data_IF_421422326729
#
_entry.id   IF_421422326729
#
_cell.length_a   1.000
_cell.length_b   1.000
_cell.length_c   1.000
_cell.angle_alpha   90.00
_cell.angle_beta   90.00
_cell.angle_gamma   90.00
#
_symmetry.space_group_name_H-M   'P 1'
#
loop_
_entity.id
_entity.type
_entity.pdbx_description
1 polymer ?
#
# COMPACT_ATOMS: atom_id res chain seq x y z
N UNK A 1 -51.05 -9.26 -43.60
CA UNK A 1 -49.52 -8.29 -43.21
C UNK A 1 -49.43 -8.74 -41.43
N UNK A 2 -48.71 -9.78 -41.86
CA UNK A 2 -47.81 -10.70 -40.23
C UNK A 2 -46.73 -9.32 -40.41
N UNK A 3 -47.23 -8.73 -39.06
CA UNK A 3 -45.63 -7.70 -38.44
C UNK A 3 -44.98 -8.54 -38.26
N UNK A 4 -43.76 -8.22 -38.47
CA UNK A 4 -42.56 -8.90 -38.45
C UNK A 4 -41.88 -8.32 -36.38
N UNK A 5 -42.55 -8.96 -35.58
CA UNK A 5 -42.13 -9.26 -34.20
C UNK A 5 -41.64 -10.16 -33.89
N UNK A 6 -40.35 -10.64 -34.59
CA UNK A 6 -39.43 -11.74 -34.19
C UNK A 6 -38.17 -10.76 -34.30
N UNK A 7 -37.59 -9.98 -33.57
CA UNK A 7 -36.35 -9.36 -33.13
C UNK A 7 -36.60 -7.99 -32.09
N UNK A 8 -36.66 -8.43 -30.48
CA UNK A 8 -36.58 -7.40 -29.45
C UNK A 8 -36.12 -8.35 -28.08
N UNK A 9 -35.55 -9.62 -28.37
CA UNK A 9 -35.75 -10.25 -26.53
C UNK A 9 -34.18 -10.51 -27.17
N UNK A 10 -32.92 -9.89 -26.67
CA UNK A 10 -32.13 -10.53 -27.13
C UNK A 10 -31.19 -8.85 -26.20
N UNK A 11 -30.60 -9.51 -25.23
CA UNK A 11 -30.02 -8.27 -24.24
C UNK A 11 -30.61 -7.66 -22.97
N UNK A 12 -30.82 -8.95 -22.32
CA UNK A 12 -30.40 -8.89 -20.71
C UNK A 12 -28.97 -9.77 -20.77
N UNK A 13 -27.82 -9.56 -21.09
CA UNK A 13 -26.87 -9.47 -20.55
C UNK A 13 -26.88 -9.37 -19.11
N UNK A 14 -26.89 -10.00 -18.26
CA UNK A 14 -26.27 -9.95 -16.95
C UNK A 14 -25.25 -9.42 -16.56
N UNK A 15 -24.04 -8.25 -16.63
CA UNK A 15 -23.59 -7.51 -16.21
C UNK A 15 -23.82 -7.70 -14.65
N UNK A 16 -23.99 -9.01 -14.26
CA UNK A 16 -23.07 -9.21 -13.03
C UNK A 16 -21.68 -9.01 -12.59
N UNK A 17 -21.19 -7.34 -12.26
CA UNK A 17 -20.53 -7.09 -12.11
C UNK A 17 -20.40 -8.01 -10.79
N UNK A 18 -19.30 -8.46 -10.43
CA UNK A 18 -18.91 -9.27 -9.45
C UNK A 18 -18.99 -7.95 -8.56
N UNK A 19 -19.28 -7.67 -7.28
CA UNK A 19 -19.06 -6.31 -6.42
C UNK A 19 -17.79 -6.59 -5.95
N UNK A 20 -16.89 -5.51 -6.15
CA UNK A 20 -15.57 -5.67 -6.08
C UNK A 20 -15.67 -5.54 -4.03
N UNK A 21 -14.84 -6.54 -3.84
CA UNK A 21 -14.78 -6.64 -2.25
C UNK A 21 -14.13 -5.39 -1.89
N UNK A 22 -14.25 -4.56 -0.82
CA UNK A 22 -13.79 -3.52 -0.14
C UNK A 22 -12.23 -3.58 -0.12
N UNK A 23 -11.84 -5.27 0.06
CA UNK A 23 -10.50 -5.57 0.26
C UNK A 23 -9.29 -5.81 -1.06
N UNK A 24 -10.04 -5.57 -2.29
CA UNK A 24 -9.25 -6.15 -3.41
C UNK A 24 -9.03 -4.67 -3.86
N UNK A 25 -7.55 -4.89 -3.96
CA UNK A 25 -6.73 -3.60 -4.58
C UNK A 25 -7.27 -3.11 -6.20
N UNK A 26 -7.55 -1.59 -5.95
CA UNK A 26 -7.87 -1.06 -7.04
C UNK A 26 -7.23 -0.01 -7.50
N UNK A 27 -6.48 -0.84 -8.66
CA UNK A 27 -5.04 0.19 -9.49
C UNK A 27 -5.81 0.81 -10.26
N UNK A 28 -5.64 2.15 -10.10
CA UNK A 28 -5.95 2.77 -11.26
C UNK A 28 -4.51 4.03 -11.51
N UNK A 29 -3.71 4.17 -12.59
CA UNK A 29 -2.56 4.59 -12.73
C UNK A 29 -2.60 6.42 -12.87
N UNK A 30 -1.86 6.92 -11.80
CA UNK A 30 -1.67 8.14 -12.13
C UNK A 30 -1.00 8.48 -13.37
N UNK A 31 -1.87 9.56 -13.93
CA UNK A 31 -1.53 10.31 -14.86
C UNK A 31 0.25 10.99 -14.96
N UNK A 32 -0.23 11.72 -13.87
CA UNK A 32 1.38 12.79 -13.67
C UNK A 32 2.42 12.02 -13.36
N UNK A 33 2.44 10.68 -13.03
CA UNK A 33 3.54 9.62 -12.05
C UNK A 33 3.24 8.35 -12.64
N UNK A 34 3.80 8.00 -13.87
CA UNK A 34 3.40 7.15 -14.66
C UNK A 34 4.33 5.59 -14.50
N UNK A 35 3.26 4.37 -14.43
CA UNK A 35 3.71 3.48 -13.19
C UNK A 35 2.99 3.10 -11.84
N UNK A 36 2.81 4.54 -11.36
CA UNK A 36 2.40 4.46 -9.87
C UNK A 36 0.74 4.74 -9.77
N UNK A 37 -0.23 4.11 -8.58
CA UNK A 37 -1.07 4.39 -8.19
C UNK A 37 -1.82 5.81 -8.52
N UNK A 38 -2.82 5.61 -8.11
CA UNK A 38 -3.30 7.50 -7.76
C UNK A 38 -3.32 7.57 -6.06
N UNK A 39 -3.33 8.82 -5.95
CA UNK A 39 -3.28 9.06 -4.37
C UNK A 39 -4.63 9.27 -3.79
N UNK A 40 -5.09 8.32 -3.62
CA UNK A 40 -7.05 8.48 -3.85
C UNK A 40 -6.97 9.26 -1.89
N UNK A 41 -6.63 8.53 -0.97
CA UNK A 41 -7.17 8.36 0.46
C UNK A 41 -8.78 7.87 1.01
N UNK A 42 -8.68 6.91 -0.18
CA UNK A 42 -10.15 6.32 -0.12
C UNK A 42 -9.87 4.79 0.43
N UNK A 43 -8.84 4.13 0.46
CA UNK A 43 -8.48 2.93 0.55
C UNK A 43 -8.15 2.09 -0.58
N UNK A 44 -7.96 2.30 -1.71
CA UNK A 44 -7.52 1.82 -2.78
C UNK A 44 -6.75 0.70 -2.73
N UNK A 45 -6.10 0.06 -1.34
CA UNK A 45 -5.78 -1.20 -1.10
C UNK A 45 -4.06 -1.06 -2.05
N UNK A 46 -3.39 0.15 -2.24
CA UNK A 46 -2.22 0.25 -3.15
C UNK A 46 -1.39 1.15 -2.69
N UNK A 47 -0.21 0.77 -2.96
CA UNK A 47 1.20 1.69 -3.16
C UNK A 47 2.40 1.67 -4.03
N UNK A 48 2.74 2.52 -4.19
CA UNK A 48 3.93 2.82 -5.43
C UNK A 48 4.63 3.49 -4.98
N UNK A 49 6.32 3.16 -5.31
CA UNK A 49 7.31 4.33 -5.39
C UNK A 49 8.31 3.67 -6.31
N UNK A 50 8.83 5.10 -7.01
CA UNK A 50 10.17 4.61 -7.67
C UNK A 50 11.39 4.15 -6.79
N UNK A 51 11.75 2.88 -7.13
CA UNK A 51 13.62 2.33 -6.96
C UNK A 51 14.28 2.53 -7.95
N UNK A 52 14.93 4.01 -7.90
CA UNK A 52 15.53 4.54 -9.02
C UNK A 52 14.53 4.92 -10.34
N UNK A 53 14.84 4.02 -11.09
CA UNK A 53 13.96 3.92 -12.57
C UNK A 53 13.07 2.64 -12.69
N UNK A 54 12.95 2.01 -11.74
CA UNK A 54 12.06 0.82 -11.46
C UNK A 54 10.93 1.54 -10.62
N UNK A 55 9.81 0.73 -11.15
CA UNK A 55 8.70 0.67 -9.94
C UNK A 55 8.74 -0.11 -9.10
N UNK A 56 8.22 -0.01 -8.01
CA UNK A 56 8.11 -0.75 -6.62
C UNK A 56 6.48 -0.97 -6.35
N UNK A 57 5.52 -1.46 -6.92
CA UNK A 57 4.00 -1.26 -6.30
C UNK A 57 3.38 -2.79 -5.87
N UNK A 58 2.07 -2.46 -5.71
CA UNK A 58 1.36 -3.36 -4.82
C UNK A 58 0.80 -4.06 -6.29
N UNK A 59 0.35 -5.25 -6.06
CA UNK A 59 -0.15 -6.30 -6.53
C UNK A 59 -0.97 -7.23 -5.88
N UNK A 60 -1.99 -8.09 -7.25
CA UNK A 60 -3.22 -8.70 -6.50
C UNK A 60 -3.12 -9.50 -6.08
N UNK A 61 -1.80 -10.69 -6.13
CA UNK A 61 -1.42 -11.75 -5.10
C UNK A 61 -1.47 -11.32 -3.80
N UNK A 62 -1.07 -10.49 -3.10
CA UNK A 62 -0.80 -10.34 -1.71
C UNK A 62 -1.61 -9.42 -1.44
N UNK A 63 -1.57 -8.84 -0.50
CA UNK A 63 -2.05 -7.61 0.91
C UNK A 63 -0.98 -6.91 0.70
N UNK A 64 -1.00 -5.54 0.42
CA UNK A 64 -0.36 -4.41 0.03
C UNK A 64 0.59 -4.10 1.39
N UNK A 65 0.07 -3.56 2.05
CA UNK A 65 0.68 -3.28 3.83
C UNK A 65 0.27 -4.78 4.67
N UNK A 66 0.94 -5.16 5.47
CA UNK A 66 0.59 -5.34 6.83
C UNK A 66 1.34 -4.82 7.87
N UNK A 67 0.91 -4.78 8.56
CA UNK A 67 1.52 -3.90 10.33
C UNK A 67 1.78 -5.00 11.15
N UNK A 68 3.09 -5.16 11.97
CA UNK A 68 3.37 -5.81 12.36
C UNK A 68 3.62 -5.08 13.87
N UNK A 69 2.96 -5.13 15.20
CA UNK A 69 3.76 -4.72 16.33
C UNK A 69 4.01 -5.84 17.00
N UNK A 70 5.21 -5.80 17.34
CA UNK A 70 5.93 -6.40 18.86
C UNK A 70 6.34 -5.69 19.76
N UNK A 71 6.51 -6.36 21.11
CA UNK A 71 7.53 -5.49 21.96
C UNK A 71 7.83 -4.44 22.30
N UNK A 72 8.25 -3.62 21.09
CA UNK A 72 9.46 -2.64 21.02
C UNK A 72 9.23 -2.09 19.56
N UNK A 73 8.28 -2.66 18.52
CA UNK A 73 8.61 -2.42 17.33
C UNK A 73 7.78 -2.23 16.30
N UNK A 74 6.87 -1.50 15.96
CA UNK A 74 6.08 -1.62 14.92
C UNK A 74 6.25 -1.54 13.55
N UNK A 75 6.27 -2.58 12.56
CA UNK A 75 6.89 -3.04 11.57
C UNK A 75 5.77 -2.76 10.75
N UNK A 76 5.99 -1.45 9.29
CA UNK A 76 5.17 -1.79 8.29
C UNK A 76 5.52 -2.37 6.90
N UNK A 77 5.06 -3.43 6.65
CA UNK A 77 5.68 -4.41 5.63
C UNK A 77 4.66 -4.24 4.32
N UNK A 78 5.33 -3.57 3.64
CA UNK A 78 4.83 -3.65 1.74
C UNK A 78 5.32 -4.09 1.21
N UNK A 79 4.43 -5.44 0.40
CA UNK A 79 4.55 -6.14 -0.70
C UNK A 79 3.45 -5.89 -1.80
N UNK A 80 5.08 -5.99 -2.79
CA UNK A 80 4.99 -5.72 -4.14
C UNK A 80 5.32 -6.29 -5.17
N UNK A 81 5.67 -5.60 -6.17
CA UNK A 81 6.31 -6.48 -7.46
C UNK A 81 7.68 -4.91 -7.62
N UNK A 82 8.80 -5.40 -7.92
CA UNK A 82 10.14 -4.71 -9.09
C UNK A 82 9.66 -4.75 -10.33
N UNK A 83 9.45 -3.46 -10.89
CA UNK A 83 9.31 -2.94 -12.31
C UNK A 83 8.29 -4.27 -12.96
N UNK A 84 7.46 -4.34 -13.79
CA UNK A 84 6.81 -4.36 -14.85
C UNK A 84 6.19 -6.07 -14.99
N UNK A 85 6.89 -6.96 -14.41
CA UNK A 85 6.61 -8.13 -13.99
C UNK A 85 6.43 -8.72 -12.96
N UNK A 86 5.71 -9.84 -12.88
CA UNK A 86 4.75 -9.88 -11.53
C UNK A 86 5.64 -11.25 -10.81
N UNK A 87 6.52 -11.43 -11.35
CA UNK A 87 7.81 -12.69 -10.49
C UNK A 87 8.69 -11.56 -10.10
N UNK A 88 8.88 -10.47 -9.99
CA UNK A 88 10.01 -9.61 -9.15
C UNK A 88 9.51 -9.22 -7.80
N UNK A 89 9.19 -10.13 -7.00
CA UNK A 89 8.44 -9.88 -5.66
C UNK A 89 9.88 -9.11 -4.46
N UNK A 90 9.15 -8.16 -4.59
CA UNK A 90 9.61 -6.89 -3.35
C UNK A 90 9.30 -6.82 -2.37
N UNK A 91 9.84 -6.40 -1.01
CA UNK A 91 9.45 -6.55 0.02
C UNK A 91 10.10 -5.73 0.82
N UNK A 92 9.22 -4.34 1.26
CA UNK A 92 10.31 -2.90 1.35
C UNK A 92 9.48 -3.08 2.94
N UNK A 93 10.50 -2.97 4.39
CA UNK A 93 10.03 -2.63 5.54
C UNK A 93 10.20 -1.50 6.06
N UNK A 94 9.50 -0.90 7.10
CA UNK A 94 9.92 0.53 7.76
C UNK A 94 9.28 -0.15 8.68
N UNK A 95 10.36 0.16 10.06
CA UNK A 95 10.36 -0.40 11.29
C UNK A 95 10.58 0.75 12.17
N UNK A 96 9.29 1.44 13.17
CA UNK A 96 9.09 2.12 14.37
C UNK A 96 9.25 2.08 15.58
N UNK A 97 10.22 2.29 16.31
CA UNK A 97 10.22 1.93 17.72
C UNK A 97 9.14 3.02 18.62
N UNK A 98 9.00 3.97 18.39
CA UNK A 98 8.17 5.13 19.04
C UNK A 98 6.88 5.12 18.99
N UNK A 99 6.23 3.99 18.64
CA UNK A 99 4.59 3.74 18.59
C UNK A 99 4.19 2.46 18.58
N UNK A 100 3.78 1.90 19.59
CA UNK A 100 3.03 0.82 19.39
C UNK A 100 1.78 0.84 19.92
N UNK A 101 0.84 0.89 18.88
CA UNK A 101 -0.30 0.49 18.81
C UNK A 101 -0.92 -0.91 19.13
N UNK A 102 -2.05 -1.10 20.10
CA UNK A 102 -2.31 -2.08 20.39
C UNK A 102 -3.66 -2.90 20.07
N UNK A 103 -3.93 -1.88 18.85
CA UNK A 103 -5.17 -2.32 18.02
C UNK A 103 -4.96 -0.75 16.29
N UNK A 104 -6.07 -1.80 15.65
CA UNK A 104 -5.56 -0.88 14.32
C UNK A 104 -6.33 0.31 14.53
N UNK A 105 -7.19 0.71 15.36
CA UNK A 105 -7.70 2.10 15.78
C UNK A 105 -7.04 2.45 16.02
N UNK A 106 -5.60 2.51 17.20
CA UNK A 106 -5.09 3.24 17.52
C UNK A 106 -4.30 3.79 16.48
N UNK A 107 -4.08 3.06 15.15
CA UNK A 107 -3.28 4.17 14.23
C UNK A 107 -3.90 5.32 13.44
N UNK A 108 -5.29 5.90 14.03
CA UNK A 108 -5.68 7.21 13.95
C UNK A 108 -4.73 8.30 14.52
N UNK A 109 -4.05 8.04 15.78
CA UNK A 109 -2.70 8.75 16.21
C UNK A 109 -1.76 9.15 15.27
N UNK A 110 -1.44 8.37 14.36
CA UNK A 110 -0.77 8.82 13.33
C UNK A 110 -1.19 10.11 12.00
N UNK A 111 -2.45 10.33 12.15
CA UNK A 111 -2.99 11.00 11.17
C UNK A 111 -2.31 12.43 11.19
N UNK A 112 -1.83 12.52 9.93
CA UNK A 112 -1.18 14.06 9.89
C UNK A 112 0.67 14.01 10.25
N UNK A 113 1.13 13.05 10.50
CA UNK A 113 2.59 12.44 11.17
C UNK A 113 3.86 12.43 10.01
N UNK A 114 4.87 12.98 10.36
CA UNK A 114 5.65 12.75 10.13
C UNK A 114 6.67 12.23 10.70
N UNK A 115 7.18 11.11 10.50
CA UNK A 115 8.31 9.99 10.47
C UNK A 115 9.78 10.47 10.19
N UNK A 116 10.71 11.31 10.85
CA UNK A 116 12.06 11.43 9.86
C UNK A 116 13.23 9.91 9.77
N UNK A 117 13.34 9.53 8.66
CA UNK A 117 13.83 8.16 8.18
C UNK A 117 15.42 8.78 8.94
N UNK A 118 15.73 8.36 9.61
CA UNK A 118 17.34 8.73 9.91
C UNK A 118 17.63 7.34 11.07
N UNK A 119 19.38 7.12 10.84
CA UNK A 119 19.46 6.23 12.04
C UNK A 119 18.85 5.16 13.39
N UNK A 120 17.73 6.23 13.93
CA UNK A 120 16.92 5.16 14.74
C UNK A 120 15.71 4.58 14.17
N UNK A 121 15.61 5.26 13.10
CA UNK A 121 14.45 4.15 12.30
C UNK A 121 15.63 3.28 11.24
N UNK A 122 14.83 2.08 11.09
CA UNK A 122 15.13 0.94 10.58
C UNK A 122 14.30 1.04 9.12
N UNK A 123 15.35 0.49 7.79
CA UNK A 123 14.60 -0.33 6.84
C UNK A 123 15.21 -1.35 6.55
N UNK A 124 14.19 -1.90 5.98
CA UNK A 124 14.97 -3.91 5.00
C UNK A 124 14.17 -3.36 4.01
N UNK A 125 14.89 -3.87 2.59
CA UNK A 125 14.28 -4.48 2.08
C UNK A 125 15.07 -5.90 1.44
N UNK A 126 13.91 -6.82 1.00
CA UNK A 126 14.29 -8.14 0.31
C UNK A 126 13.47 -8.21 -1.09
N UNK A 127 14.14 -8.55 -2.29
CA UNK A 127 14.48 -8.78 -3.49
C UNK A 127 14.60 -10.16 -4.34
N UNK A 128 13.51 -10.69 -4.76
CA UNK A 128 13.89 -11.71 -5.02
C UNK A 128 14.01 -12.79 -4.07
N UNK A 129 13.58 -12.36 -2.95
CA UNK A 129 13.88 -13.96 -1.58
C UNK A 129 15.16 -13.26 -1.17
N UNK A 130 15.68 -12.33 -1.80
CA UNK A 130 17.81 -12.13 -0.67
C UNK A 130 17.06 -10.88 0.07
N UNK A 131 17.17 -10.96 1.44
CA UNK A 131 17.72 -9.66 1.85
C UNK A 131 18.62 -8.63 1.48
N UNK A 132 18.46 -7.49 1.52
CA UNK A 132 19.65 -6.44 0.66
C UNK A 132 20.23 -5.75 2.14
N UNK A 133 21.43 -5.61 2.00
CA UNK A 133 21.87 -4.38 3.33
C UNK A 133 21.48 -2.79 2.61
N UNK A 134 21.05 -2.42 4.13
CA UNK A 134 20.43 -1.16 3.77
C UNK A 134 20.76 0.14 4.79
N UNK A 135 21.87 1.06 4.36
CA UNK A 135 22.00 1.88 5.11
C UNK A 135 21.00 2.87 4.78
N UNK A 136 20.31 3.98 5.72
CA UNK A 136 19.56 4.50 5.46
C UNK A 136 20.72 5.83 5.14
N UNK A 137 20.16 7.69 4.62
CA UNK A 137 21.06 8.51 4.24
C UNK A 137 20.04 9.31 4.82
N UNK A 138 18.58 9.11 4.84
CA UNK A 138 17.91 10.61 4.38
C UNK A 138 16.53 10.32 4.57
N UNK A 139 15.23 10.74 4.77
CA UNK A 139 14.32 10.62 4.09
C UNK A 139 13.08 10.85 4.90
N UNK A 140 11.60 10.39 4.66
CA UNK A 140 10.59 10.79 5.38
C UNK A 140 9.41 9.54 5.62
N UNK A 141 8.66 9.30 6.29
CA UNK A 141 7.24 8.73 6.41
C UNK A 141 6.51 9.24 6.37
N UNK A 142 5.72 9.87 6.12
CA UNK A 142 4.33 10.64 6.21
C UNK A 142 3.19 9.73 6.48
N UNK A 143 2.50 9.90 7.15
CA UNK A 143 0.56 9.69 7.16
C UNK A 143 0.01 10.69 7.19
N UNK A 144 -0.76 11.32 5.94
CA UNK A 144 -1.41 12.05 5.44
C UNK A 144 -2.59 12.29 5.67
N UNK A 145 -3.13 10.84 6.04
CA UNK A 145 -4.34 10.70 6.60
C UNK A 145 -4.38 9.24 7.27
N UNK A 146 -5.47 9.37 8.48
CA UNK A 146 -5.59 8.04 9.39
C UNK A 146 -6.63 8.50 9.86
N UNK A 147 -8.29 7.62 9.30
CA UNK A 147 -9.68 7.61 9.31
C UNK A 147 -9.83 6.76 9.73
N UNK A 148 -11.57 6.23 9.98
CA UNK A 148 -12.42 5.05 9.82
C UNK A 148 -13.19 4.94 9.16
N UNK A 149 -13.39 3.95 8.47
CA UNK A 149 -14.26 3.86 7.57
C UNK A 149 -15.56 3.08 7.81
N UNK A 150 -16.19 3.77 7.85
CA UNK A 150 -17.93 3.20 8.46
C UNK A 150 -18.72 2.91 6.71
N UNK A 151 -19.22 1.30 6.73
CA UNK A 151 -19.87 0.72 5.71
C UNK A 151 -21.04 0.51 6.69
N UNK A 152 -22.34 1.08 6.24
CA UNK A 152 -23.82 0.36 6.94
C UNK A 152 -23.78 0.90 8.42
N UNK A 153 -22.80 1.87 9.01
CA UNK A 153 -22.89 2.11 10.44
C UNK A 153 -22.03 1.48 11.00
N UNK A 154 -21.44 0.32 10.31
CA UNK A 154 -20.32 -0.56 11.02
C UNK A 154 -18.90 0.11 10.65
N UNK A 155 -17.98 0.55 11.56
CA UNK A 155 -16.59 0.34 11.68
C UNK A 155 -16.32 -0.85 10.92
N UNK A 156 -15.64 -0.70 10.02
CA UNK A 156 -14.84 -1.64 9.20
C UNK A 156 -12.99 -1.73 8.90
N UNK A 157 -12.60 -0.28 9.04
CA UNK A 157 -11.05 -0.33 8.85
C UNK A 157 -10.51 1.01 9.43
N UNK A 158 -9.41 1.14 9.72
CA UNK A 158 -8.86 2.36 9.58
C UNK A 158 -7.97 2.58 7.72
N UNK A 159 -7.88 3.92 7.19
CA UNK A 159 -7.29 3.92 6.21
C UNK A 159 -6.69 4.81 6.28
N UNK A 160 -5.25 4.40 5.51
CA UNK A 160 -3.84 4.95 6.01
C UNK A 160 -3.36 5.85 4.87
N UNK A 161 -3.61 6.69 3.97
CA UNK A 161 -2.62 7.11 3.33
C UNK A 161 -1.87 8.22 3.62
N UNK A 162 -0.71 8.12 2.88
CA UNK A 162 0.29 9.05 2.75
C UNK A 162 1.74 8.71 1.42
N UNK A 163 2.54 9.32 2.27
CA UNK A 163 3.28 9.63 1.27
C UNK A 163 5.18 8.88 1.93
N UNK A 164 6.15 8.57 0.71
CA UNK A 164 7.60 7.90 2.15
C UNK A 164 8.39 8.18 0.65
N UNK A 165 9.38 8.98 0.95
CA UNK A 165 10.67 9.13 0.28
C UNK A 165 11.63 8.61 0.81
N UNK A 166 12.98 8.09 0.82
CA UNK A 166 14.04 8.47 0.94
C UNK A 166 15.30 7.85 0.08
N UNK A 167 16.33 8.26 0.90
CA UNK A 167 18.18 8.23 0.32
C UNK A 167 18.40 6.34 0.83
N UNK A 168 19.68 5.91 0.28
CA UNK A 168 20.28 4.81 0.87
C UNK A 168 21.01 4.41 0.48
N UNK A 169 21.81 3.77 0.72
CA UNK A 169 23.17 2.77 -0.11
C UNK A 169 22.36 1.71 0.52
N UNK A 170 22.16 0.73 -0.91
CA UNK A 170 21.91 -0.33 -0.61
C UNK A 170 23.30 -1.45 -1.69
N UNK A 171 24.01 -2.03 -0.71
CA UNK A 171 24.78 -3.25 -1.06
C UNK A 171 26.03 -2.22 -1.56
N UNK A 172 25.70 -1.01 -0.69
CA UNK A 172 27.15 0.02 -1.23
C UNK A 172 26.67 0.96 -2.58
N UNK A 173 25.79 0.93 -3.01
CA UNK A 173 25.58 1.67 -4.06
C UNK A 173 24.08 2.82 -3.49
N UNK A 174 24.46 3.97 -3.84
CA UNK A 174 23.41 5.05 -3.57
C UNK A 174 22.06 4.88 -4.42
N UNK A 175 21.22 4.68 -3.64
CA UNK A 175 20.02 3.96 -4.34
C UNK A 175 18.96 5.31 -3.92
N UNK A 176 17.65 5.81 -4.49
CA UNK A 176 16.72 7.01 -4.15
C UNK A 176 15.82 5.94 -4.51
N UNK A 177 14.72 5.79 -3.41
CA UNK A 177 13.25 5.52 -3.14
C UNK A 177 12.64 7.08 -3.37
N UNK A 178 11.78 7.25 -4.29
CA UNK A 178 11.12 8.42 -4.75
C UNK A 178 9.52 8.53 -5.14
N UNK A 179 8.61 9.06 -4.77
CA UNK A 179 7.49 9.54 -5.26
C UNK A 179 6.50 8.33 -4.47
N UNK A 180 6.84 7.85 -3.35
CA UNK A 180 6.27 6.85 -2.46
C UNK A 180 4.80 7.20 -2.26
N UNK A 181 4.01 6.37 -1.82
CA UNK A 181 2.54 6.76 -1.85
C UNK A 181 1.57 5.75 -1.08
N UNK A 182 0.82 5.10 -0.62
CA UNK A 182 0.23 4.56 -0.04
C UNK A 182 -1.06 4.67 -0.15
N UNK A 183 -1.88 3.77 0.03
CA UNK A 183 -3.66 4.36 0.50
C UNK A 183 -4.21 3.20 0.68
N UNK A 184 -4.33 2.65 1.70
CA UNK A 184 -4.57 1.03 2.18
C UNK A 184 -5.69 1.52 3.44
N UNK A 185 -6.36 0.31 3.52
CA UNK A 185 -7.33 -0.10 4.31
C UNK A 185 -6.54 -0.78 5.23
N UNK A 186 -6.85 -0.95 6.80
CA UNK A 186 -6.21 -1.58 7.81
C UNK A 186 -7.03 -2.02 8.93
N UNK A 187 -7.38 -3.32 8.86
CA UNK A 187 -8.37 -4.24 9.60
C UNK A 187 -7.44 -5.08 10.69
N UNK A 188 -8.19 -6.15 11.18
CA UNK A 188 -8.05 -7.54 11.93
C UNK A 188 -7.42 -8.32 10.73
N UNK A 189 -7.48 -8.24 9.59
CA UNK A 189 -6.69 -8.97 8.45
C UNK A 189 -5.57 -8.60 8.13
N UNK A 190 -5.10 -7.42 8.04
CA UNK A 190 -3.72 -7.44 8.05
C UNK A 190 -2.84 -6.25 9.13
N UNK A 191 -3.52 -5.98 10.51
CA UNK A 191 -3.04 -5.93 11.43
C UNK A 191 -2.61 -7.06 12.54
N UNK A 192 -1.41 -7.25 12.85
CA UNK A 192 -1.20 -8.27 14.00
C UNK A 192 -0.13 -7.57 14.99
N UNK A 193 -0.45 -8.08 16.27
CA UNK A 193 -0.24 -7.73 17.39
C UNK A 193 0.16 -8.87 18.47
N UNK A 194 1.89 -9.31 18.72
CA UNK A 194 2.22 -10.27 19.53
C UNK A 194 3.12 -10.05 19.97
#
# INVERSE_FOLDING_TARGET
MKIKYLFLILIIIISCKKDKNLRDSIFIEDVESPGLPIYSEWGYNTFGAYYDREVFISNDKKVPLKIIVTNDTMTFNFFGQLGNTSYNNMTMKFYFTNFLPVNYEDLLQLNDTIINLNNTNKISINIYGSNVNVTLLNGYFKVDKAQLLFVDTKETEVILSGHFEFQALINNEPIAISDGRFDIGVNQSNFFSY
#
